data_IF_516176234881
#
_entry.id   IF_516176234881
#
_cell.length_a   1.000
_cell.length_b   1.000
_cell.length_c   1.000
_cell.angle_alpha   90.00
_cell.angle_beta   90.00
_cell.angle_gamma   90.00
#
_symmetry.space_group_name_H-M   'P 1'
#
loop_
_entity.id
_entity.type
_entity.pdbx_description
1 polymer ?
#
# COMPACT_ATOMS: atom_id res chain seq x y z
N UNK A 1 0.77 -10.00 27.79
CA UNK A 1 0.03 -9.10 26.58
C UNK A 1 -1.93 -9.68 26.99
N UNK A 2 -2.45 -8.53 26.91
CA UNK A 2 -4.05 -8.66 27.15
C UNK A 2 -4.48 -9.40 25.83
N UNK A 3 -5.23 -10.66 25.91
CA UNK A 3 -5.94 -10.99 24.93
C UNK A 3 -7.15 -10.18 24.82
N UNK A 4 -7.72 -10.07 23.50
CA UNK A 4 -8.87 -9.54 22.61
C UNK A 4 -9.97 -10.36 22.52
N UNK A 5 -11.00 -10.44 22.85
CA UNK A 5 -11.86 -11.17 22.41
C UNK A 5 -12.26 -10.94 20.76
N UNK A 6 -13.13 -12.34 20.01
CA UNK A 6 -13.60 -11.62 19.00
C UNK A 6 -14.55 -10.10 18.57
N UNK A 7 -15.02 -10.86 19.55
CA UNK A 7 -16.34 -8.99 18.91
C UNK A 7 -15.89 -8.11 19.17
N UNK A 8 -14.42 -8.03 20.02
CA UNK A 8 -13.34 -6.63 20.41
C UNK A 8 -12.76 -6.32 19.15
N UNK A 9 -12.67 -7.28 18.90
CA UNK A 9 -11.53 -7.26 17.30
C UNK A 9 -12.21 -6.66 16.60
N UNK A 10 -13.30 -7.39 15.88
CA UNK A 10 -14.47 -6.64 15.39
C UNK A 10 -14.89 -5.62 15.08
N UNK A 11 -14.62 -4.57 16.79
CA UNK A 11 -15.13 -3.49 16.19
C UNK A 11 -13.76 -2.04 16.34
N UNK A 12 -12.46 -3.04 15.83
CA UNK A 12 -11.46 -2.20 15.54
C UNK A 12 -11.43 -1.79 14.01
N UNK A 13 -11.83 -0.75 13.31
CA UNK A 13 -11.65 -0.12 12.90
C UNK A 13 -10.17 0.29 12.64
N UNK A 14 -9.42 -0.82 11.24
CA UNK A 14 -8.35 -0.51 11.09
C UNK A 14 -8.33 1.43 10.35
N UNK A 15 -7.42 2.03 10.37
CA UNK A 15 -7.36 3.00 10.46
C UNK A 15 -5.89 3.38 9.13
N UNK A 16 -6.98 2.45 7.30
CA UNK A 16 -5.83 2.41 6.59
C UNK A 16 -7.12 3.41 5.58
N UNK A 17 -7.28 4.64 5.12
CA UNK A 17 -7.93 4.74 4.31
C UNK A 17 -6.94 5.32 3.41
N UNK A 18 -6.97 4.93 1.84
CA UNK A 18 -6.32 5.58 0.85
C UNK A 18 -6.55 6.81 -0.06
N UNK A 19 -7.49 7.43 1.13
CA UNK A 19 -7.62 8.86 0.67
C UNK A 19 -6.80 9.74 0.71
N UNK A 20 -6.90 10.56 -0.79
CA UNK A 20 -5.52 11.59 -1.26
C UNK A 20 -4.43 10.72 -1.75
N UNK A 21 -4.06 9.16 -1.66
CA UNK A 21 -3.53 8.44 -2.17
C UNK A 21 -3.47 8.01 -3.95
N UNK A 22 -2.77 7.77 -4.44
CA UNK A 22 -2.80 7.50 -6.55
C UNK A 22 -3.00 6.28 -6.10
N UNK A 23 -4.92 5.76 -6.05
CA UNK A 23 -4.64 4.48 -6.63
C UNK A 23 -4.72 3.84 -7.50
N UNK A 24 -5.33 4.92 -8.05
CA UNK A 24 -5.45 4.30 -9.45
C UNK A 24 -3.92 4.24 -10.86
N UNK A 25 -3.00 4.61 -10.19
CA UNK A 25 -1.58 4.10 -10.33
C UNK A 25 -0.96 2.84 -10.43
N UNK A 26 -0.17 2.47 -11.06
CA UNK A 26 0.77 1.21 -11.18
C UNK A 26 2.15 1.54 -11.03
N UNK A 27 2.71 0.90 -10.38
CA UNK A 27 4.35 0.96 -9.94
C UNK A 27 5.13 0.03 -11.12
N UNK A 28 6.19 0.33 -11.41
CA UNK A 28 6.86 -0.99 -11.99
C UNK A 28 8.08 -0.43 -12.49
N UNK A 29 8.73 -1.33 -13.66
CA UNK A 29 9.83 -1.43 -14.53
C UNK A 29 9.34 -1.78 -15.84
N UNK A 30 9.00 -0.86 -17.10
CA UNK A 30 8.94 -0.82 -18.36
C UNK A 30 7.17 0.15 -18.75
N UNK A 31 6.86 -0.12 -19.68
CA UNK A 31 6.44 0.54 -20.55
C UNK A 31 5.11 0.39 -20.40
N UNK A 32 4.38 -0.77 -19.95
CA UNK A 32 3.07 -1.25 -19.16
C UNK A 32 2.52 -0.54 -17.18
N UNK A 33 3.80 0.39 -17.21
CA UNK A 33 3.55 0.89 -15.44
C UNK A 33 3.13 2.41 -15.92
N UNK A 34 2.43 3.19 -15.11
CA UNK A 34 2.00 4.94 -15.28
C UNK A 34 3.55 5.17 -14.38
N UNK A 35 3.98 4.78 -13.26
CA UNK A 35 4.95 5.32 -12.92
C UNK A 35 6.31 4.12 -12.53
N UNK A 36 7.12 4.66 -11.89
CA UNK A 36 8.59 4.51 -11.85
C UNK A 36 8.57 3.60 -10.37
N UNK A 37 9.19 2.53 -10.06
CA UNK A 37 9.24 1.85 -8.58
C UNK A 37 10.39 2.88 -7.64
N UNK A 38 11.21 4.01 -8.18
CA UNK A 38 11.92 4.63 -7.52
C UNK A 38 10.21 6.12 -6.99
N UNK A 39 9.09 5.96 -7.76
CA UNK A 39 8.32 6.68 -7.31
C UNK A 39 7.47 6.14 -6.18
N UNK A 40 7.58 4.46 -6.67
CA UNK A 40 6.55 4.26 -5.19
C UNK A 40 7.52 4.53 -4.06
N UNK A 41 8.78 4.57 -3.84
CA UNK A 41 9.46 4.24 -2.33
C UNK A 41 8.98 5.75 -2.18
N UNK A 42 8.93 6.51 -2.94
CA UNK A 42 8.52 8.04 -2.08
C UNK A 42 7.29 8.50 -1.76
N UNK A 43 6.41 7.46 -2.42
CA UNK A 43 4.90 7.63 -1.11
C UNK A 43 5.04 7.61 0.05
N UNK A 44 4.55 7.92 0.71
CA UNK A 44 4.10 7.57 2.35
C UNK A 44 3.83 5.78 2.63
N UNK A 45 4.28 5.79 3.30
CA UNK A 45 3.96 4.20 3.94
C UNK A 45 2.36 3.43 4.00
N UNK A 46 1.48 4.69 4.15
CA UNK A 46 0.11 4.70 4.08
C UNK A 46 -0.37 4.40 2.63
N UNK A 47 0.37 5.38 1.63
CA UNK A 47 -0.17 5.34 0.21
C UNK A 47 0.66 4.00 -0.62
N UNK A 48 1.79 3.68 -0.27
CA UNK A 48 2.01 2.03 -0.49
C UNK A 48 1.04 1.21 -0.38
N UNK A 49 0.57 0.91 0.65
CA UNK A 49 -0.36 -0.11 0.82
C UNK A 49 -1.18 0.09 0.26
N UNK A 50 -1.91 1.03 -0.62
CA UNK A 50 -2.95 1.16 -1.00
C UNK A 50 -2.91 1.26 -2.83
N UNK A 51 -1.71 0.96 -3.54
CA UNK A 51 -1.34 0.91 -4.65
C UNK A 51 -0.73 -0.39 -5.67
N UNK A 52 -0.71 -0.76 -6.55
CA UNK A 52 -0.49 -2.33 -6.97
C UNK A 52 0.93 -1.43 -7.79
N UNK A 53 2.31 -2.65 -7.34
CA UNK A 53 3.94 -2.30 -7.38
C UNK A 53 3.80 -3.46 -8.21
N UNK A 54 5.17 -3.67 -8.79
CA UNK A 54 5.69 -4.37 -9.83
C UNK A 54 6.89 -5.45 -8.71
N UNK A 55 6.22 -6.58 -8.18
CA UNK A 55 7.44 -7.41 -7.64
C UNK A 55 8.79 -6.89 -7.67
N UNK A 56 8.95 -6.53 -9.40
CA UNK A 56 10.49 -6.47 -9.45
C UNK A 56 11.10 -5.17 -9.33
N UNK A 57 10.39 -3.86 -8.31
CA UNK A 57 10.93 -3.35 -7.59
C UNK A 57 11.69 -3.10 -6.42
N UNK A 58 11.28 -4.62 -5.30
CA UNK A 58 11.79 -4.92 -4.19
C UNK A 58 12.73 -6.01 -4.44
N UNK A 59 13.47 -6.68 -6.10
CA UNK A 59 14.48 -7.39 -5.88
C UNK A 59 15.83 -6.36 -5.89
N UNK A 60 16.29 -6.71 -5.48
CA UNK A 60 18.00 -6.25 -5.49
C UNK A 60 18.80 -7.69 -6.67
#
# INVERSE_FOLDING_TARGET
>A
MKKLTRSALKNIKGALTCSGCPVGNNYGTGPEYSNTCAQYFALSYNCQMCVDVSADCFEN
#
